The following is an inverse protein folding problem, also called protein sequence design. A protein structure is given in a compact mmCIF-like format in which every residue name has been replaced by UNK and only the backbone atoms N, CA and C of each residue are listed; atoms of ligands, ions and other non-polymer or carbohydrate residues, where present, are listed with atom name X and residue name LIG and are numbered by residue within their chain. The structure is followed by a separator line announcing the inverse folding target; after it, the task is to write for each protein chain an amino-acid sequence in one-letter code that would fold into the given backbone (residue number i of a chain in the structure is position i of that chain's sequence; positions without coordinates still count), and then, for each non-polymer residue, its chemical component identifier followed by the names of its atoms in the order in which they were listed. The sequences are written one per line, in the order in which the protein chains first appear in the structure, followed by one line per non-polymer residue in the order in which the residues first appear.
data_IF_551152680442
#
_entry.id   IF_551152680442
#
_cell.length_a   1.000
_cell.length_b   1.000
_cell.length_c   1.000
_cell.angle_alpha   90.00
_cell.angle_beta   90.00
_cell.angle_gamma   90.00
#
_symmetry.space_group_name_H-M   'P 1'
#
loop_
_entity.id
_entity.type
_entity.pdbx_description
1 polymer ?
#
# COMPACT_ATOMS: atom_id res chain seq x y z
N UNK A 1 16.29 -9.83 7.88
CA UNK A 1 16.28 -8.53 7.38
C UNK A 1 16.17 -8.06 8.66
N UNK A 2 16.40 -6.39 8.88
CA UNK A 2 15.77 -5.57 10.10
C UNK A 2 14.06 -5.40 9.88
N UNK A 3 13.45 -5.42 11.24
CA UNK A 3 12.21 -5.20 11.21
C UNK A 3 11.94 -3.74 12.19
N UNK A 4 10.71 -3.21 11.69
CA UNK A 4 10.71 -2.02 12.01
C UNK A 4 9.46 -1.68 12.85
N UNK A 5 8.40 -1.14 13.39
CA UNK A 5 7.08 -0.85 13.38
C UNK A 5 6.86 0.23 13.10
N UNK A 6 5.81 0.42 12.34
CA UNK A 6 5.15 2.28 11.91
C UNK A 6 4.62 2.88 13.34
N UNK A 7 5.32 3.93 13.75
CA UNK A 7 4.73 4.48 14.72
C UNK A 7 4.17 6.23 14.28
N UNK A 8 2.83 6.60 14.26
CA UNK A 8 2.39 7.85 13.79
C UNK A 8 2.56 8.88 15.01
N UNK A 9 3.26 9.71 14.60
CA UNK A 9 3.83 10.90 15.40
C UNK A 9 3.27 11.87 15.62
N UNK A 10 2.50 12.57 14.87
CA UNK A 10 1.99 14.15 14.95
C UNK A 10 0.99 14.04 13.40
N UNK A 11 0.43 15.23 13.75
CA UNK A 11 -0.66 15.88 12.30
C UNK A 11 0.13 17.54 12.15
N UNK A 12 1.09 17.41 11.46
CA UNK A 12 1.97 18.68 11.28
C UNK A 12 1.34 19.13 9.65
N UNK A 13 2.11 20.33 9.24
CA UNK A 13 1.96 20.41 7.89
C UNK A 13 3.03 19.56 7.34
N UNK A 14 2.36 19.10 6.40
CA UNK A 14 3.60 18.24 5.80
C UNK A 14 4.95 19.26 4.81
N UNK A 15 5.71 18.53 5.35
CA UNK A 15 7.23 19.00 5.04
C UNK A 15 8.08 18.22 3.80
N UNK A 16 8.30 19.40 2.56
CA UNK A 16 8.73 18.33 1.68
C UNK A 16 10.18 17.60 2.07
N UNK A 17 10.80 17.36 3.29
CA UNK A 17 11.84 16.17 3.57
C UNK A 17 11.51 15.05 4.21
N UNK A 18 9.89 15.13 4.39
CA UNK A 18 9.46 13.95 5.04
C UNK A 18 8.96 12.81 3.99
N UNK A 19 9.78 11.55 4.45
CA UNK A 19 9.46 10.70 3.06
C UNK A 19 8.94 9.04 3.94
N UNK A 20 8.42 9.07 4.85
CA UNK A 20 7.29 7.97 5.31
C UNK A 20 6.11 8.97 6.27
N UNK A 21 5.01 8.85 5.58
CA UNK A 21 3.68 9.43 6.15
C UNK A 21 2.70 8.96 5.96
N UNK A 22 1.49 9.15 6.14
CA UNK A 22 -0.32 8.71 5.69
C UNK A 22 -0.53 10.35 4.74
N UNK A 23 -1.67 10.04 3.90
CA UNK A 23 -2.14 11.57 3.37
C UNK A 23 -1.01 12.35 3.19
N UNK A 24 -2.03 13.32 2.92
CA UNK A 24 -1.12 14.89 2.30
C UNK A 24 -1.28 14.45 0.29
N UNK A 25 0.13 15.30 0.30
CA UNK A 25 0.30 15.19 -1.21
C UNK A 25 1.39 13.78 -1.62
N UNK A 26 1.60 13.01 -2.22
CA UNK A 26 2.59 12.01 -2.93
C UNK A 26 4.20 12.83 -2.78
N UNK A 27 5.50 11.91 -2.71
CA UNK A 27 6.17 12.79 -3.15
C UNK A 27 7.08 11.63 -3.88
N UNK A 28 6.51 11.70 -5.20
CA UNK A 28 6.59 10.87 -5.96
C UNK A 28 7.56 11.26 -7.73
N UNK A 29 8.29 10.54 -8.01
CA UNK A 29 9.11 11.30 -9.12
C UNK A 29 8.23 11.35 -10.39
N UNK A 30 8.38 12.60 -11.09
CA UNK A 30 7.31 13.31 -12.16
C UNK A 30 7.01 12.39 -13.26
N UNK A 31 7.75 11.49 -13.38
CA UNK A 31 7.65 10.52 -14.81
C UNK A 31 6.78 9.86 -14.24
N UNK A 32 6.13 9.37 -13.47
CA UNK A 32 5.10 8.16 -12.62
C UNK A 32 3.68 8.83 -13.20
N UNK A 33 3.72 10.26 -13.23
CA UNK A 33 2.12 10.88 -13.64
C UNK A 33 1.46 10.66 -11.58
N UNK A 34 0.03 11.23 -11.99
CA UNK A 34 -0.55 11.09 -10.87
C UNK A 34 -1.57 9.68 -11.23
N UNK A 35 -1.82 8.67 -10.89
CA UNK A 35 -2.30 7.93 -10.94
C UNK A 35 -3.96 7.66 -10.83
N UNK A 36 -4.30 6.69 -12.01
CA UNK A 36 -5.96 7.23 -12.07
C UNK A 36 -6.89 6.04 -12.04
N UNK A 37 -7.93 5.46 -11.78
CA UNK A 37 -8.60 4.19 -11.70
C UNK A 37 -9.00 3.79 -13.02
N UNK A 38 -8.42 3.01 -13.17
CA UNK A 38 -8.51 2.33 -14.94
C UNK A 38 -10.16 1.35 -14.86
N UNK A 39 -11.19 1.67 -13.89
CA UNK A 39 -12.76 1.69 -14.29
C UNK A 39 -13.45 2.50 -13.98
N UNK A 40 -13.02 3.56 -13.50
CA UNK A 40 -14.13 5.05 -13.22
C UNK A 40 -13.35 6.16 -13.73
N UNK A 41 -11.77 6.17 -14.18
CA UNK A 41 -10.86 7.44 -14.30
C UNK A 41 -11.22 8.51 -13.61
N UNK A 42 -11.62 8.09 -11.88
CA UNK A 42 -11.07 9.30 -11.36
C UNK A 42 -9.61 9.05 -10.47
N UNK A 43 -8.98 10.20 -10.60
CA UNK A 43 -8.07 10.02 -9.65
C UNK A 43 -7.88 9.16 -8.70
N UNK A 44 -6.48 8.39 -8.17
CA UNK A 44 -6.19 7.72 -7.21
C UNK A 44 -6.51 8.20 -6.14
N UNK A 45 -6.87 7.68 -5.12
CA UNK A 45 -6.40 8.43 -3.57
C UNK A 45 -5.00 8.01 -3.38
N UNK A 46 -4.09 8.83 -2.89
CA UNK A 46 -3.23 8.59 -1.80
C UNK A 46 -3.35 8.25 -0.73
N UNK A 47 -2.83 7.24 -0.20
CA UNK A 47 -3.00 6.81 1.11
C UNK A 47 -1.87 6.59 2.22
N UNK A 48 -0.41 6.06 1.91
CA UNK A 48 0.78 6.68 2.23
C UNK A 48 2.33 5.95 1.49
N UNK A 49 3.11 6.57 1.92
CA UNK A 49 4.16 6.75 1.37
C UNK A 49 5.21 6.01 2.69
N UNK A 50 6.15 5.13 2.31
CA UNK A 50 7.20 4.90 3.41
C UNK A 50 8.65 4.71 2.44
N UNK A 51 9.80 4.93 3.10
CA UNK A 51 10.82 5.51 2.14
C UNK A 51 11.93 4.23 3.67
N UNK A 52 12.20 2.90 3.23
CA UNK A 52 12.73 1.75 3.56
C UNK A 52 14.77 2.19 4.14
N UNK A 53 14.18 2.17 5.70
CA UNK A 53 15.57 2.49 6.17
C UNK A 53 16.93 1.22 5.58
N UNK A 54 17.88 1.76 6.11
CA UNK A 54 19.09 0.85 6.02
C UNK A 54 18.88 -0.38 6.76
N UNK A 55 19.12 -0.92 6.36
CA UNK A 55 18.79 -3.19 6.47
C UNK A 55 17.61 -4.07 6.23
N UNK A 56 16.90 -3.17 5.46
CA UNK A 56 15.82 -3.27 5.02
C UNK A 56 16.04 -3.54 3.15
N UNK A 57 15.44 -5.11 2.29
CA UNK A 57 15.58 -5.21 0.64
C UNK A 57 15.49 -4.00 -0.36
N UNK A 58 14.69 -3.34 0.29
CA UNK A 58 14.36 -1.92 -0.65
C UNK A 58 15.22 -1.04 -0.27
N UNK A 59 16.15 -0.88 0.88
CA UNK A 59 16.82 0.78 1.53
C UNK A 59 17.04 1.30 0.29
N UNK A 60 16.93 2.71 0.85
CA UNK A 60 17.28 3.81 -0.54
C UNK A 60 15.91 4.13 -1.47
N UNK A 61 15.32 2.96 -1.34
CA UNK A 61 13.94 3.00 -2.34
C UNK A 61 12.48 3.77 -1.41
N UNK A 62 11.92 4.25 -2.26
CA UNK A 62 10.73 4.55 -1.05
C UNK A 62 9.12 3.97 -2.07
N UNK A 63 8.04 3.45 -1.49
CA UNK A 63 7.14 2.92 -1.74
C UNK A 63 5.89 3.59 -1.89
N UNK A 64 4.89 4.49 -2.48
CA UNK A 64 3.72 5.17 -2.56
C UNK A 64 2.53 4.23 -2.83
N UNK A 65 1.79 4.21 -1.96
CA UNK A 65 0.46 3.15 -2.55
C UNK A 65 -0.76 4.17 -2.38
N UNK A 66 -1.65 4.08 -3.26
CA UNK A 66 -2.88 4.34 -4.31
C UNK A 66 -3.90 3.79 -4.40
N UNK A 67 -4.94 3.76 -3.76
CA UNK A 67 -6.07 3.40 -4.17
C UNK A 67 -7.57 4.08 -4.65
N UNK A 68 -8.64 3.52 -4.98
CA UNK A 68 -10.20 3.77 -5.74
C UNK A 68 -10.71 4.41 -4.92
N UNK A 69 -11.57 5.21 -4.39
CA UNK A 69 -12.29 5.70 -3.26
C UNK A 69 -13.81 6.25 -3.88
N UNK A 70 -13.80 6.83 -5.13
CA UNK A 70 -14.76 6.47 -5.97
C UNK A 70 -16.02 5.86 -6.45
N UNK A 71 -15.23 4.63 -6.47
CA UNK A 71 -15.98 3.68 -7.66
C UNK A 71 -15.63 2.43 -7.09
N UNK A 72 -16.47 1.40 -6.93
CA UNK A 72 -16.01 -0.21 -6.35
C UNK A 72 -17.08 -0.83 -7.26
N UNK A 73 -15.98 -2.44 -7.18
CA UNK A 73 -16.17 -3.31 -8.40
C UNK A 73 -15.94 -4.34 -7.28
N UNK A 74 -16.82 -6.04 -7.57
CA UNK A 74 -17.31 -6.83 -7.06
C UNK A 74 -15.88 -7.25 -6.68
N UNK A 75 -14.77 -7.71 -8.32
CA UNK A 75 -14.54 -8.27 -8.42
C UNK A 75 -12.66 -7.86 -8.25
N UNK A 76 -13.04 -6.24 -7.89
CA UNK A 76 -11.47 -5.42 -7.51
C UNK A 76 -11.75 -4.94 -6.23
N UNK A 77 -12.46 -5.37 -5.06
CA UNK A 77 -12.54 -4.73 -4.09
C UNK A 77 -11.36 -5.03 -3.15
N UNK A 78 -10.58 -6.17 -3.46
CA UNK A 78 -9.46 -6.60 -2.85
C UNK A 78 -8.75 -6.84 -4.09
N UNK A 79 -6.99 -6.61 -3.83
CA UNK A 79 -6.08 -6.65 -5.19
C UNK A 79 -6.25 -8.37 -4.92
N UNK A 80 -6.16 -8.79 -6.62
CA UNK A 80 -6.70 -10.28 -7.02
C UNK A 80 -5.37 -11.03 -6.44
N UNK A 81 -5.90 -12.31 -6.03
CA UNK A 81 -4.82 -13.07 -5.52
C UNK A 81 -4.34 -14.10 -6.24
N UNK A 82 -3.57 -14.80 -6.42
CA UNK A 82 -3.12 -15.76 -7.09
C UNK A 82 -4.27 -17.26 -6.78
N UNK A 83 -4.29 -17.60 -8.27
CA UNK A 83 -5.39 -18.98 -7.69
C UNK A 83 -4.32 -20.21 -7.81
N UNK A 84 -3.08 -20.29 -6.97
CA UNK A 84 -2.29 -21.88 -7.03
C UNK A 84 -2.03 -21.55 -5.41
N UNK A 85 -2.06 -22.76 -4.92
CA UNK A 85 -1.21 -22.63 -3.49
C UNK A 85 0.02 -22.12 -3.29
N UNK A 86 -0.40 -20.96 -2.67
CA UNK A 86 0.08 -19.54 -2.40
C UNK A 86 1.93 -20.01 -1.43
N UNK A 87 1.98 -20.55 -0.61
CA UNK A 87 3.20 -20.53 -0.55
C UNK A 87 4.58 -21.23 -1.04
N UNK A 88 5.18 -20.59 -1.00
CA UNK A 88 6.21 -20.58 -2.27
C UNK A 88 6.34 -20.73 -3.90
N UNK A 89 4.60 -19.87 -3.81
CA UNK A 89 4.34 -19.45 -5.54
C UNK A 89 5.04 -19.04 -6.24
N UNK A 90 4.98 -18.92 -7.60
CA UNK A 90 5.80 -18.40 -8.76
C UNK A 90 4.78 -17.65 -9.26
N UNK A 91 5.01 -16.17 -9.08
CA UNK A 91 3.98 -15.06 -9.61
C UNK A 91 4.27 -14.39 -11.15
N UNK A 92 3.32 -15.12 -11.90
CA UNK A 92 3.38 -14.31 -13.55
C UNK A 92 3.80 -12.95 -13.94
N UNK A 93 5.10 -12.91 -14.61
CA UNK A 93 5.29 -11.73 -14.69
C UNK A 93 3.65 -10.22 -15.31
N UNK A 94 3.56 -10.78 -15.71
CA UNK A 94 2.21 -9.48 -16.18
C UNK A 94 1.12 -9.95 -14.69
N UNK A 95 1.05 -10.41 -14.12
CA UNK A 95 -0.01 -10.84 -12.56
C UNK A 95 0.00 -9.42 -12.29
N UNK A 96 1.24 -9.17 -11.69
CA UNK A 96 1.40 -7.43 -10.41
C UNK A 96 0.65 -6.13 -11.32
N UNK A 97 1.04 -6.13 -12.95
CA UNK A 97 0.36 -5.14 -13.64
C UNK A 97 -0.91 -4.55 -14.00
N UNK A 98 -1.24 -6.63 -14.07
CA UNK A 98 -2.87 -6.63 -14.34
C UNK A 98 -3.69 -6.62 -13.19
N UNK A 99 -3.03 -6.85 -11.84
CA UNK A 99 -3.87 -6.82 -11.09
C UNK A 99 -4.15 -5.36 -10.36
N UNK A 100 -3.33 -4.16 -10.70
CA UNK A 100 -3.26 -3.18 -10.67
C UNK A 100 -4.32 -1.96 -11.20
N UNK A 101 -5.95 -2.65 -11.13
CA UNK A 101 -6.70 -1.76 -11.79
C UNK A 101 -7.24 -0.33 -11.28
N UNK A 102 -7.60 -0.62 -10.05
CA UNK A 102 -8.06 0.43 -9.46
C UNK A 102 -7.68 0.90 -7.76
N UNK A 103 -6.01 0.41 -7.91
CA UNK A 103 -4.85 0.91 -7.39
C UNK A 103 -3.52 0.81 -7.55
N UNK A 104 -2.84 1.52 -7.52
CA UNK A 104 -1.62 1.72 -7.47
C UNK A 104 -0.52 1.93 -6.62
N UNK A 105 0.97 0.91 -6.77
CA UNK A 105 2.30 1.09 -6.31
C UNK A 105 3.14 1.43 -7.14
N UNK A 106 4.19 2.55 -6.36
CA UNK A 106 4.66 3.01 -7.10
C UNK A 106 5.95 2.76 -6.05
N UNK A 107 7.21 2.21 -6.94
CA UNK A 107 8.52 1.96 -5.82
C UNK A 107 9.41 2.85 -6.88
N UNK A 108 9.69 3.22 -6.14
CA UNK A 108 10.97 4.47 -6.97
C UNK A 108 12.16 4.97 -5.83
N UNK A 109 13.25 5.40 -6.33
CA UNK A 109 14.56 5.53 -5.48
C UNK A 109 13.90 6.96 -4.67
N UNK A 110 14.08 6.80 -3.18
CA UNK A 110 13.53 7.91 -2.22
C UNK A 110 14.21 9.62 -2.89
N UNK A 111 15.54 9.40 -2.95
CA UNK A 111 16.21 10.83 -3.44
C UNK A 111 15.15 11.16 -4.75
N UNK A 112 14.79 10.84 -5.76
CA UNK A 112 13.85 11.05 -6.66
C UNK A 112 12.39 11.55 -6.45
N UNK A 113 12.23 11.53 -5.78
CA UNK A 113 10.63 11.88 -5.23
C UNK A 113 10.68 13.35 -5.12
N UNK A 114 9.14 13.62 -5.36
CA UNK A 114 9.28 15.16 -6.02
C UNK A 114 7.85 15.58 -5.79
N UNK A 115 7.69 16.56 -4.28
CA UNK A 115 6.16 16.77 -4.26
C UNK A 115 5.10 17.02 -5.31
N UNK A 116 3.90 16.19 -5.07
CA UNK A 116 3.26 16.54 -6.66
C UNK A 116 1.82 17.93 -5.43
N UNK A 117 2.40 19.07 -5.99
CA UNK A 117 1.29 19.90 -5.58
C UNK A 117 -0.21 20.34 -5.99
N UNK A 118 -0.06 19.50 -7.21
CA UNK A 118 -1.37 19.50 -8.34
C UNK A 118 -2.12 18.05 -7.69
N UNK A 119 -2.06 17.21 -7.42
CA UNK A 119 -2.53 16.62 -6.56
C UNK A 119 -3.45 16.96 -5.11
N UNK A 120 -5.05 16.58 -4.93
CA UNK A 120 -5.96 16.84 -4.27
C UNK A 120 -5.79 15.84 -2.99
N UNK A 121 -5.33 16.02 -2.11
CA UNK A 121 -5.15 15.27 -0.55
C UNK A 121 -6.32 15.31 -0.23
N UNK A 122 -7.14 14.33 0.01
CA UNK A 122 -8.18 13.22 1.16
C UNK A 122 -8.13 12.91 1.90
N UNK A 123 -6.97 11.92 2.28
CA UNK A 123 -6.38 11.89 3.68
C UNK A 123 -5.72 12.52 4.32
N UNK A 124 -6.08 13.15 6.14
CA UNK A 124 -5.39 13.85 6.65
C UNK A 124 -3.72 13.46 6.44
N UNK A 125 -2.77 14.48 6.39
CA UNK A 125 -1.51 13.76 7.25
C UNK A 125 -1.49 13.45 8.14
N UNK A 126 -0.39 12.50 8.25
CA UNK A 126 0.18 12.13 9.51
C UNK A 126 1.67 11.42 9.36
N UNK A 127 2.76 12.48 10.27
CA UNK A 127 3.89 11.40 9.55
C UNK A 127 4.14 9.87 10.39
N UNK A 128 5.05 8.80 9.71
CA UNK A 128 5.37 7.99 10.43
C UNK A 128 6.61 8.03 10.69
N UNK A 129 7.28 7.84 11.84
CA UNK A 129 8.62 7.10 12.27
C UNK A 129 8.55 6.05 12.44
N UNK A 130 9.77 5.29 11.90
CA UNK A 130 10.19 3.71 11.73
C UNK A 130 10.97 3.63 13.06
N UNK A 131 10.42 2.68 13.96
CA UNK A 131 11.37 2.23 15.07
C UNK A 131 11.68 0.76 14.74
N UNK A 132 13.11 1.03 15.15
CA UNK A 132 13.63 -0.72 14.94
C UNK A 132 12.39 -1.40 16.59
N UNK A 133 12.73 -2.53 15.72
CA UNK A 133 11.51 -3.75 16.26
C UNK A 133 12.13 -5.30 16.71
N UNK A 134 11.84 -5.75 17.74
CA UNK A 134 11.76 -7.06 17.76
C UNK A 134 10.56 -7.66 16.14
N UNK A 135 11.45 -8.91 15.66
CA UNK A 135 10.76 -9.73 14.36
C UNK A 135 9.43 -9.72 14.66
N UNK A 136 9.10 -10.70 16.34
CA UNK A 136 7.77 -11.09 16.90
C UNK A 136 6.79 -10.05 16.78
N UNK A 137 7.33 -8.59 16.88
CA UNK A 137 6.57 -7.52 17.54
C UNK A 137 5.30 -7.52 16.90
N UNK A 138 3.68 -7.62 17.07
CA UNK A 138 2.57 -7.28 16.43
C UNK A 138 2.67 -5.55 16.08
N UNK A 139 2.31 -5.53 15.11
CA UNK A 139 2.06 -4.10 14.88
C UNK A 139 2.09 -3.93 12.75
N UNK A 140 1.44 -3.10 12.53
CA UNK A 140 2.03 -2.43 11.35
C UNK A 140 3.94 -2.56 10.80
N UNK A 141 4.28 -3.06 9.77
CA UNK A 141 5.35 -3.19 9.93
C UNK A 141 6.25 -3.05 8.80
N UNK A 142 7.45 -2.70 8.78
CA UNK A 142 8.12 -2.70 7.58
C UNK A 142 9.40 -3.41 8.19
N UNK A 143 9.63 -4.73 6.87
CA UNK A 143 10.70 -5.87 6.72
C UNK A 143 10.21 -6.93 8.39
N UNK A 144 11.55 -7.21 8.15
CA UNK A 144 11.37 -8.70 9.11
C UNK A 144 10.71 -9.90 8.30
N UNK A 145 9.69 -10.95 9.27
CA UNK A 145 8.68 -11.80 8.48
C UNK A 145 7.64 -11.52 9.23
N UNK A 146 6.40 -11.23 8.24
CA UNK A 146 5.14 -11.29 8.68
C UNK A 146 4.39 -12.11 9.58
N UNK A 147 3.49 -11.31 10.38
CA UNK A 147 2.67 -11.41 11.40
C UNK A 147 1.44 -12.13 10.94
N UNK A 148 1.36 -13.70 10.27
CA UNK A 148 -0.02 -14.20 9.76
C UNK A 148 -1.07 -13.99 10.30
N UNK A 149 -1.85 -13.80 9.62
CA UNK A 149 -3.40 -13.49 10.20
C UNK A 149 -4.15 -15.77 10.55
N UNK A 150 -3.66 -16.05 9.32
CA UNK A 150 -3.68 -17.36 8.71
C UNK A 150 -2.85 -18.00 8.76
N UNK A 151 -2.42 -18.37 7.59
CA UNK A 151 -1.43 -19.35 7.24
C UNK A 151 -0.84 -18.52 6.42
N UNK A 152 0.93 -18.96 6.39
CA UNK A 152 2.11 -18.54 5.18
C UNK A 152 1.59 -18.71 4.07
N UNK A 153 1.36 -18.03 3.41
CA UNK A 153 1.29 -17.82 1.71
C UNK A 153 2.12 -16.73 1.14
N UNK A 154 3.61 -17.03 1.47
CA UNK A 154 4.73 -16.02 1.10
C UNK A 154 5.15 -16.65 -0.24
N UNK A 155 4.85 -16.10 -1.20
CA UNK A 155 5.35 -15.76 -2.87
C UNK A 155 7.02 -16.28 -2.84
N UNK A 156 7.47 -17.44 -3.57
CA UNK A 156 8.54 -18.02 -3.49
C UNK A 156 9.44 -16.60 -4.50
N UNK A 157 8.63 -16.05 -6.17
CA UNK A 157 9.62 -15.56 -6.99
C UNK A 157 8.83 -15.07 -8.36
N UNK A 158 9.26 -14.64 -8.83
CA UNK A 158 8.34 -14.18 -10.39
C UNK A 158 8.72 -15.26 -11.16
N UNK A 159 8.01 -15.34 -12.00
CA UNK A 159 8.39 -16.48 -13.07
C UNK A 159 9.84 -16.54 -14.01
N UNK A 160 10.28 -14.90 -14.14
CA UNK A 160 11.46 -14.91 -14.32
C UNK A 160 12.68 -15.45 -13.49
N UNK A 161 12.38 -15.98 -12.01
CA UNK A 161 13.43 -16.18 -11.23
C UNK A 161 13.80 -15.10 -10.18
N UNK A 162 13.18 -13.98 -10.28
CA UNK A 162 13.98 -13.32 -9.47
C UNK A 162 12.94 -13.68 -8.07
N UNK A 163 13.90 -13.65 -6.94
CA UNK A 163 12.90 -13.83 -5.87
C UNK A 163 12.43 -12.73 -5.20
N UNK A 164 11.34 -13.04 -4.54
CA UNK A 164 9.97 -12.23 -3.67
C UNK A 164 10.35 -12.41 -2.38
N UNK A 165 10.32 -11.81 -1.60
CA UNK A 165 10.59 -11.20 0.12
C UNK A 165 9.90 -10.06 0.99
N UNK A 166 9.24 -10.52 1.86
CA UNK A 166 8.17 -9.17 2.77
C UNK A 166 9.26 -8.43 2.84
N UNK A 167 8.31 -6.88 2.57
CA UNK A 167 8.13 -5.59 2.34
C UNK A 167 7.83 -5.08 3.89
N UNK A 168 6.54 -5.18 3.73
CA UNK A 168 6.08 -4.52 5.01
C UNK A 168 4.42 -5.11 5.13
N UNK A 169 3.81 -4.69 6.45
CA UNK A 169 2.41 -5.08 6.79
C UNK A 169 1.59 -3.94 7.10
N UNK A 170 0.32 -3.84 6.80
CA UNK A 170 -0.71 -3.26 7.67
C UNK A 170 -1.47 -3.91 8.26
N UNK A 171 -1.53 -4.10 9.94
CA UNK A 171 -2.84 -4.94 10.28
C UNK A 171 -4.52 -4.81 10.13
N UNK A 172 -5.57 -5.61 10.37
CA UNK A 172 -6.83 -5.35 9.86
C UNK A 172 -7.28 -4.38 10.76
N UNK A 173 -8.28 -3.78 10.31
CA UNK A 173 -8.62 -2.45 10.78
C UNK A 173 -7.93 -1.31 10.77
N UNK A 174 -6.95 -1.29 10.11
CA UNK A 174 -6.11 -0.40 9.64
C UNK A 174 -6.99 1.13 8.94
N UNK A 175 -7.27 2.07 9.61
CA UNK A 175 -8.28 3.33 8.72
C UNK A 175 -7.64 4.32 8.42
N UNK A 176 -7.67 5.15 7.81
CA UNK A 176 -7.27 6.17 7.05
C UNK A 176 -8.50 7.48 7.31
N UNK A 177 -7.59 8.09 8.18
CA UNK A 177 -8.73 9.31 8.81
C UNK A 177 -9.03 10.41 7.59
N UNK A 178 -9.66 10.79 7.11
CA UNK A 178 -10.05 12.11 5.81
C UNK A 178 -10.53 13.33 6.11
N UNK A 179 -10.25 14.34 5.02
CA UNK A 179 -10.37 15.29 5.04
C UNK A 179 -11.94 15.47 5.53
N UNK A 180 -12.39 17.23 5.53
CA UNK A 180 -13.78 17.43 5.98
C UNK A 180 -14.09 17.23 4.42
N UNK A 181 -13.26 18.31 3.62
CA UNK A 181 -13.81 18.25 1.92
C UNK A 181 -14.02 16.89 0.93
N UNK A 182 -13.11 15.62 1.70
CA UNK A 182 -13.50 14.29 0.88
C UNK A 182 -14.78 13.70 0.65
N UNK A 183 -14.63 13.11 -0.08
CA UNK A 183 -16.15 12.61 -0.48
C UNK A 183 -15.87 11.25 -0.05
N UNK A 184 -16.96 10.53 0.63
CA UNK A 184 -16.91 9.16 1.40
C UNK A 184 -16.79 8.11 0.10
N UNK A 185 -15.91 6.76 0.83
CA UNK A 185 -15.49 5.87 -0.04
C UNK A 185 -16.85 5.34 -0.70
N UNK A 186 -16.50 4.91 -1.58
CA UNK A 186 -18.00 3.53 -2.75
C UNK A 186 -17.93 2.33 -2.01
N UNK A 187 -18.75 2.10 -1.22
CA UNK A 187 -18.87 0.67 -0.81
C UNK A 187 -20.06 -0.03 -1.64
N UNK A 188 -20.20 -1.97 -1.67
CA UNK A 188 -21.03 -2.49 -2.20
C UNK A 188 -22.21 -2.55 -0.85
N UNK A 189 -23.17 -2.57 -0.65
CA UNK A 189 -23.94 -3.02 0.61
C UNK A 189 -24.40 -4.59 0.21
N UNK A 190 -25.22 -5.34 1.01
CA UNK A 190 -25.55 -6.49 0.80
C UNK A 190 -26.34 -7.03 -0.13
N UNK A 191 -26.52 -6.11 -0.90
CA UNK A 191 -27.80 -6.29 -2.18
C UNK A 191 -26.61 -6.13 -3.44
N UNK A 192 -25.50 -6.36 -3.25
CA UNK A 192 -24.65 -5.32 -4.16
C UNK A 192 -24.94 -4.19 -4.47
N UNK A 193 -25.62 -3.21 -4.28
CA UNK A 193 -25.47 -1.97 -4.39
C UNK A 193 -24.24 -1.24 -3.91
N UNK A 194 -23.84 -0.12 -4.95
CA UNK A 194 -23.26 1.00 -4.58
C UNK A 194 -23.58 2.02 -3.72
N UNK A 195 -23.36 2.00 -2.67
CA UNK A 195 -23.37 3.39 -1.45
C UNK A 195 -22.20 3.78 -0.89
N UNK A 196 -22.48 5.51 -0.18
CA UNK A 196 -21.13 6.27 -0.20
C UNK A 196 -21.83 6.30 1.45
N UNK A 197 -21.10 5.53 2.45
CA UNK A 197 -21.32 5.71 3.70
C UNK A 197 -20.76 7.06 4.26
N UNK A 198 -21.55 7.47 5.43
CA UNK A 198 -21.11 8.74 5.81
C UNK A 198 -19.34 8.73 6.87
N UNK A 199 -18.51 8.14 6.70
CA UNK A 199 -17.34 7.51 7.56
C UNK A 199 -16.23 8.52 7.00
N UNK A 200 -15.54 8.83 8.30
CA UNK A 200 -14.59 10.15 7.92
C UNK A 200 -13.46 9.32 8.05
N UNK A 201 -13.31 8.44 7.82
CA UNK A 201 -12.14 7.65 6.97
C UNK A 201 -12.23 6.91 5.86
N UNK A 202 -11.15 6.12 5.26
CA UNK A 202 -11.27 5.55 4.25
C UNK A 202 -10.21 4.01 4.60
N UNK A 203 -11.09 3.03 3.95
CA UNK A 203 -10.15 1.90 4.40
C UNK A 203 -9.46 1.28 2.98
N UNK A 204 -8.44 0.77 3.30
CA UNK A 204 -7.30 0.07 1.93
C UNK A 204 -7.98 -1.28 2.42
N UNK A 205 -8.21 -1.56 0.99
CA UNK A 205 -8.85 -3.30 0.64
C UNK A 205 -9.75 -3.96 1.57
N UNK A 206 -10.17 -2.90 2.05
CA UNK A 206 -11.61 -3.14 3.22
C UNK A 206 -11.11 -3.52 4.53
N UNK A 207 -9.93 -2.99 4.80
CA UNK A 207 -9.06 -2.92 6.29
C UNK A 207 -8.93 -4.21 6.49
N UNK A 208 -8.66 -5.22 5.56
CA UNK A 208 -8.29 -6.70 5.63
C UNK A 208 -6.61 -6.79 6.16
N UNK A 209 -5.85 -7.35 6.62
CA UNK A 209 -4.85 -7.67 7.08
C UNK A 209 -4.26 -8.03 5.46
N UNK A 210 -3.08 -6.70 5.28
CA UNK A 210 -2.30 -6.57 3.77
C UNK A 210 -0.77 -6.67 4.54
N UNK A 211 -0.29 -7.53 3.24
CA UNK A 211 1.06 -7.84 3.26
C UNK A 211 1.93 -7.55 1.44
N UNK A 212 2.49 -7.15 1.79
CA UNK A 212 3.54 -6.31 0.84
C UNK A 212 4.76 -7.48 0.51
N UNK A 213 4.66 -8.12 -0.86
CA UNK A 213 5.81 -9.24 -1.21
C UNK A 213 6.91 -8.05 -2.18
N UNK A 214 7.89 -7.91 -2.38
CA UNK A 214 8.68 -7.34 -3.37
C UNK A 214 10.09 -7.65 -3.59
N UNK A 215 10.54 -7.49 -4.93
CA UNK A 215 11.74 -8.71 -5.36
C UNK A 215 12.75 -7.46 -4.99
N UNK A 216 13.62 -8.60 -4.68
CA UNK A 216 15.15 -8.18 -3.85
C UNK A 216 16.04 -8.02 -4.77
N UNK A 217 15.92 -7.87 -6.25
CA UNK A 217 16.82 -7.28 -7.41
C UNK A 217 16.20 -7.08 -8.51
N UNK A 218 17.04 -6.00 -9.81
CA UNK A 218 16.33 -5.81 -10.49
C UNK A 218 15.06 -4.64 -10.68
N UNK A 219 14.21 -4.35 -11.55
CA UNK A 219 12.96 -3.68 -11.32
C UNK A 219 12.27 -4.41 -9.94
N UNK A 220 11.71 -2.80 -9.52
CA UNK A 220 11.09 -3.37 -8.27
C UNK A 220 9.83 -3.24 -8.30
N UNK A 221 9.41 -4.51 -7.98
CA UNK A 221 7.39 -4.57 -8.14
C UNK A 221 6.75 -5.10 -6.76
N UNK A 222 6.34 -5.03 -6.67
CA UNK A 222 5.22 -5.08 -5.17
C UNK A 222 3.95 -6.26 -5.29
N UNK A 223 3.85 -7.20 -5.14
CA UNK A 223 2.82 -8.34 -4.92
C UNK A 223 1.93 -8.04 -3.83
N UNK A 224 0.55 -8.03 -3.59
CA UNK A 224 -0.21 -7.47 -2.46
C UNK A 224 -0.78 -8.38 -2.19
N UNK A 225 -0.87 -9.03 -0.59
CA UNK A 225 -1.70 -10.22 -0.49
C UNK A 225 -2.63 -9.78 0.45
N UNK A 226 -3.90 -10.07 0.69
CA UNK A 226 -4.67 -9.61 1.95
C UNK A 226 -5.32 -11.17 2.57
N UNK A 227 -5.47 -10.99 3.83
CA UNK A 227 -5.95 -12.18 4.59
C UNK A 227 -7.23 -11.23 5.58
N UNK A 228 -8.47 -12.23 6.01
CA UNK A 228 -9.22 -11.61 7.09
C UNK A 228 -9.86 -12.72 7.75
N UNK A 229 -9.84 -12.56 8.89
CA UNK A 229 -10.72 -13.69 9.88
C UNK A 229 -11.98 -13.88 9.43
#
# INVERSE_FOLDING_TARGET
MASYIMRIVGESVQSSSERSFIGGHPVIPLEYGLPACQLCDSPLTFFYQIAFPIGHAWHGKSMAVFACTCCVDEDHYIPRMLDVPLPGAVIPEDFIRDCQNNFRIIVFPTGDGVMRSGYEPKVKYKTIELLPSDDDTNGNKVGGHPNWLLEDESPAMLENGTPMVFIMQLLEGFTFETLPSAQPQAKLNLRGDVHYPDSEYYELFISNQVYFFGTVSGEPVAYVLTQID
#
